data_IF_962460675001
#
_entry.id   IF_962460675001
#
_cell.length_a   1.000
_cell.length_b   1.000
_cell.length_c   1.000
_cell.angle_alpha   90.00
_cell.angle_beta   90.00
_cell.angle_gamma   90.00
#
_symmetry.space_group_name_H-M   'P 1'
#
loop_
_entity.id
_entity.type
_entity.pdbx_description
1 polymer ?
#
# COMPACT_ATOMS: atom_id res chain seq x y z
N UNK A 1 -23.72 23.78 24.77
CA UNK A 1 -22.62 22.73 24.40
C UNK A 1 -22.60 22.27 26.61
N UNK A 2 -21.82 23.42 27.06
CA UNK A 2 -21.38 23.04 28.20
C UNK A 2 -22.98 22.86 28.98
N UNK A 3 -23.66 23.50 29.02
CA UNK A 3 -25.21 23.06 29.28
C UNK A 3 -25.78 21.54 29.40
N UNK A 4 -25.47 21.18 28.15
CA UNK A 4 -25.98 19.47 27.62
C UNK A 4 -25.33 18.59 27.89
N UNK A 5 -23.75 18.76 28.31
CA UNK A 5 -22.45 17.94 29.12
C UNK A 5 -22.93 18.00 30.20
N UNK A 6 -23.17 18.99 31.10
CA UNK A 6 -24.05 19.21 32.99
C UNK A 6 -25.28 18.19 33.16
N UNK A 7 -26.58 18.89 32.02
CA UNK A 7 -27.43 17.65 32.64
C UNK A 7 -27.33 16.51 32.48
N UNK A 8 -26.55 16.07 31.14
CA UNK A 8 -26.27 14.67 30.95
C UNK A 8 -25.13 13.88 31.74
N UNK A 9 -24.24 14.72 32.65
CA UNK A 9 -23.53 14.15 33.95
C UNK A 9 -24.53 13.99 34.79
N UNK A 10 -25.08 14.82 35.14
CA UNK A 10 -26.26 14.77 36.68
C UNK A 10 -26.91 13.42 36.37
N UNK A 11 -27.51 13.36 35.09
CA UNK A 11 -28.52 12.09 35.17
C UNK A 11 -28.00 10.43 34.74
N UNK A 12 -26.59 10.97 34.48
CA UNK A 12 -25.48 9.75 34.69
C UNK A 12 -24.82 9.23 36.39
N UNK A 13 -25.13 10.25 36.92
CA UNK A 13 -24.69 9.78 38.55
C UNK A 13 -26.42 9.82 39.26
N UNK A 14 -27.19 9.92 38.82
CA UNK A 14 -28.16 9.63 39.41
C UNK A 14 -28.62 7.90 38.97
N UNK A 15 -28.17 6.87 38.34
CA UNK A 15 -28.30 6.24 37.74
C UNK A 15 -28.39 4.58 38.84
N UNK A 16 -28.88 3.80 39.13
CA UNK A 16 -29.13 2.76 40.27
C UNK A 16 -28.15 1.87 39.95
N UNK A 17 -27.75 0.83 40.55
CA UNK A 17 -26.97 -0.19 40.62
C UNK A 17 -27.08 -0.83 39.09
N UNK A 18 -27.94 -1.52 38.64
CA UNK A 18 -28.49 -2.28 37.61
C UNK A 18 -28.29 -1.33 36.37
N UNK A 19 -28.28 0.02 36.63
CA UNK A 19 -28.19 0.74 35.37
C UNK A 19 -26.63 0.66 35.20
N UNK A 20 -25.93 0.76 36.19
CA UNK A 20 -24.30 1.40 35.85
C UNK A 20 -23.72 -0.62 35.82
N UNK A 21 -24.21 -1.55 35.76
CA UNK A 21 -23.74 -2.75 35.49
C UNK A 21 -24.09 -2.90 33.91
N UNK A 22 -24.96 -2.28 33.43
CA UNK A 22 -25.89 -2.22 31.72
C UNK A 22 -24.54 -1.41 31.01
N UNK A 23 -24.36 -0.18 31.56
CA UNK A 23 -23.01 0.84 31.46
C UNK A 23 -21.62 0.49 31.24
N UNK A 24 -21.27 -0.87 32.07
CA UNK A 24 -20.43 -1.51 32.27
C UNK A 24 -20.14 -2.33 31.23
N UNK A 25 -20.91 -2.87 30.80
CA UNK A 25 -20.99 -4.33 29.85
C UNK A 25 -20.69 -3.43 28.44
N UNK A 26 -21.46 -2.27 28.49
CA UNK A 26 -21.28 -1.59 26.90
C UNK A 26 -20.43 -0.98 26.78
N UNK A 27 -19.74 -0.38 28.00
CA UNK A 27 -18.59 0.44 28.44
C UNK A 27 -17.14 -1.29 27.53
N UNK A 28 -17.27 -2.25 27.90
CA UNK A 28 -16.55 -3.32 27.79
C UNK A 28 -17.00 -3.92 26.74
N UNK A 29 -18.01 -3.75 25.75
CA UNK A 29 -18.01 -4.66 24.91
C UNK A 29 -17.43 -3.31 23.70
N UNK A 30 -17.70 -2.46 23.57
CA UNK A 30 -17.23 -1.42 22.91
C UNK A 30 -15.56 -0.98 22.83
N UNK A 31 -14.98 -1.35 24.26
CA UNK A 31 -13.49 -1.14 24.11
C UNK A 31 -13.19 -2.61 24.08
N UNK A 32 -13.65 -3.51 24.05
CA UNK A 32 -13.23 -4.39 23.40
C UNK A 32 -13.60 -4.63 21.98
N UNK A 33 -14.35 -4.18 21.28
CA UNK A 33 -15.00 -4.26 19.99
C UNK A 33 -13.63 -2.83 19.25
N UNK A 34 -13.49 -2.35 19.81
CA UNK A 34 -12.69 -1.39 19.04
C UNK A 34 -11.00 -2.07 19.44
N UNK A 35 -10.95 -2.74 20.32
CA UNK A 35 -9.26 -3.36 20.45
C UNK A 35 -9.26 -4.92 19.03
N UNK A 36 -10.63 -5.43 19.33
CA UNK A 36 -10.22 -6.04 17.84
C UNK A 36 -10.34 -5.68 16.43
N UNK A 37 -10.92 -4.47 16.22
CA UNK A 37 -10.78 -3.09 15.21
C UNK A 37 -9.60 -3.51 15.06
N UNK A 38 -8.83 -2.94 16.41
CA UNK A 38 -7.86 -1.94 15.92
C UNK A 38 -6.73 -3.30 16.08
N UNK A 39 -6.90 -4.76 16.52
CA UNK A 39 -5.95 -5.75 16.49
C UNK A 39 -6.12 -5.86 14.93
N UNK A 40 -7.42 -5.87 14.60
CA UNK A 40 -7.93 -6.02 12.57
C UNK A 40 -7.21 -5.50 12.32
N UNK A 41 -7.00 -4.18 12.35
CA UNK A 41 -5.99 -2.98 11.49
C UNK A 41 -5.06 -2.90 11.69
N UNK A 42 -4.34 -3.67 12.30
CA UNK A 42 -2.73 -3.35 13.08
C UNK A 42 -2.33 -4.61 12.84
N UNK A 43 -2.82 -5.83 12.95
CA UNK A 43 -2.53 -7.31 12.83
C UNK A 43 -2.04 -7.76 11.22
N UNK A 44 -2.22 -6.66 10.57
CA UNK A 44 -2.19 -6.48 8.63
C UNK A 44 -0.70 -6.13 8.69
N UNK A 45 -0.25 -5.05 9.86
CA UNK A 45 0.89 -4.68 9.74
C UNK A 45 2.41 -5.42 10.43
N UNK A 46 1.75 -5.93 11.38
CA UNK A 46 2.62 -6.68 11.95
C UNK A 46 2.93 -7.68 11.44
N UNK A 47 1.97 -8.22 11.15
CA UNK A 47 2.10 -9.78 9.98
C UNK A 47 3.01 -9.24 9.10
N UNK A 48 2.65 -8.15 8.25
CA UNK A 48 4.23 -7.73 7.12
C UNK A 48 5.47 -7.66 7.26
N UNK A 49 5.05 -6.99 8.32
CA UNK A 49 6.86 -6.95 9.36
C UNK A 49 7.64 -7.92 9.09
N UNK A 50 7.09 -8.75 10.41
CA UNK A 50 7.71 -9.81 10.16
C UNK A 50 8.05 -11.01 9.13
N UNK A 51 7.31 -10.36 8.02
CA UNK A 51 6.85 -11.47 7.05
C UNK A 51 8.46 -10.83 5.92
N UNK A 52 8.08 -9.29 6.05
CA UNK A 52 9.39 -8.80 5.51
C UNK A 52 10.71 -8.81 6.20
N UNK A 53 10.80 -9.52 7.00
CA UNK A 53 11.81 -9.85 7.94
C UNK A 53 12.71 -11.62 7.55
N UNK A 54 11.62 -11.80 7.38
CA UNK A 54 11.61 -13.39 6.49
C UNK A 54 11.76 -13.52 5.13
N UNK A 55 11.53 -12.35 4.36
CA UNK A 55 11.75 -12.36 2.89
C UNK A 55 13.34 -11.93 2.95
N UNK A 56 13.86 -10.68 3.94
CA UNK A 56 14.64 -10.18 4.02
C UNK A 56 15.57 -11.40 4.23
N UNK A 57 15.61 -12.01 5.43
CA UNK A 57 16.08 -13.23 5.96
C UNK A 57 16.36 -14.67 4.45
N UNK A 58 15.39 -14.71 3.95
CA UNK A 58 15.83 -15.58 2.62
C UNK A 58 16.34 -14.97 1.76
N UNK A 59 16.33 -14.07 1.45
CA UNK A 59 16.84 -12.93 0.31
C UNK A 59 19.04 -12.77 0.60
N UNK A 60 18.28 -12.69 2.53
CA UNK A 60 20.15 -12.91 3.25
C UNK A 60 20.86 -13.84 3.19
N UNK A 61 19.91 -14.88 3.17
CA UNK A 61 20.60 -16.52 2.66
C UNK A 61 20.47 -16.98 1.64
N UNK A 62 20.00 -16.83 0.34
CA UNK A 62 20.22 -16.52 -0.87
C UNK A 62 21.17 -15.94 -1.39
N UNK A 63 21.93 -15.02 -0.73
CA UNK A 63 23.24 -14.20 -0.77
C UNK A 63 24.08 -14.36 -0.10
N UNK A 64 24.39 -15.31 0.77
CA UNK A 64 24.91 -15.79 1.97
C UNK A 64 26.61 -16.38 1.03
N UNK A 65 27.60 -15.53 0.65
CA UNK A 65 28.70 -15.61 -0.55
C UNK A 65 29.08 -14.79 -1.30
N UNK A 66 28.12 -14.06 -1.59
CA UNK A 66 28.19 -12.78 -2.90
C UNK A 66 27.72 -11.49 -2.42
N UNK A 67 28.26 -10.50 -2.63
CA UNK A 67 28.64 -9.07 -2.37
C UNK A 67 26.88 -8.08 -2.29
N UNK A 68 26.46 -7.77 -1.20
CA UNK A 68 25.22 -7.69 -1.18
C UNK A 68 24.92 -6.28 -2.30
N UNK A 69 23.77 -6.16 -2.41
CA UNK A 69 23.53 -4.38 -3.37
C UNK A 69 22.96 -5.54 -4.46
N UNK A 70 20.89 -5.89 -4.46
CA UNK A 70 20.88 -4.98 -5.98
C UNK A 70 20.56 -3.95 -6.51
N UNK A 71 21.81 -3.07 -7.16
CA UNK A 71 21.87 -1.95 -7.36
C UNK A 71 21.08 -0.96 -8.04
N UNK A 72 19.47 -1.46 -8.51
CA UNK A 72 18.57 -1.20 -9.21
C UNK A 72 17.64 -1.97 -8.73
N UNK A 73 16.26 -0.82 -8.55
CA UNK A 73 14.69 -1.41 -8.22
C UNK A 73 14.35 -2.71 -9.41
N UNK A 74 14.78 -2.44 -10.66
CA UNK A 74 14.62 -3.51 -11.48
C UNK A 74 14.58 -4.96 -10.96
N UNK A 75 16.23 -5.12 -10.67
CA UNK A 75 16.45 -6.31 -10.39
C UNK A 75 15.72 -6.99 -8.95
N UNK A 76 15.24 -6.18 -8.33
CA UNK A 76 14.23 -6.69 -6.96
C UNK A 76 12.46 -6.89 -7.79
N UNK A 77 12.34 -6.33 -8.72
CA UNK A 77 10.99 -6.58 -9.06
C UNK A 77 11.15 -7.83 -9.48
N UNK A 78 12.18 -8.17 -10.94
CA UNK A 78 12.67 -9.41 -11.46
C UNK A 78 12.60 -10.69 -10.15
N UNK A 79 13.13 -10.63 -9.58
CA UNK A 79 13.62 -11.29 -8.34
C UNK A 79 11.92 -11.70 -7.98
N UNK A 80 11.33 -10.82 -7.06
CA UNK A 80 10.22 -11.00 -6.54
C UNK A 80 8.85 -11.92 -7.32
N UNK A 81 9.13 -11.10 -8.97
CA UNK A 81 8.20 -11.88 -9.97
C UNK A 81 8.54 -12.88 -10.07
N UNK A 82 9.81 -13.41 -10.37
CA UNK A 82 9.96 -15.09 -9.87
C UNK A 82 9.31 -16.13 -8.94
N UNK A 83 9.71 -15.37 -8.07
CA UNK A 83 9.00 -15.86 -6.74
C UNK A 83 7.89 -16.57 -6.69
N UNK A 84 7.19 -14.86 -7.36
CA UNK A 84 5.36 -15.05 -7.34
C UNK A 84 4.86 -16.31 -7.92
N UNK A 85 5.72 -16.19 -9.06
CA UNK A 85 5.37 -18.03 -10.12
C UNK A 85 5.55 -19.18 -9.45
N UNK A 86 6.62 -19.20 -8.63
CA UNK A 86 6.87 -20.28 -8.01
C UNK A 86 5.91 -20.29 -6.56
N UNK A 87 5.23 -19.44 -6.64
CA UNK A 87 4.26 -19.48 -5.15
C UNK A 87 3.01 -19.34 -5.42
N UNK A 88 2.54 -19.48 -7.17
CA UNK A 88 1.16 -19.75 -7.29
C UNK A 88 0.65 -21.05 -7.04
N UNK A 89 1.60 -21.86 -6.63
CA UNK A 89 1.04 -23.65 -5.91
C UNK A 89 0.41 -23.11 -4.34
N UNK A 90 0.41 -21.74 -3.58
CA UNK A 90 -0.57 -21.82 -2.53
C UNK A 90 -0.65 -20.29 -2.55
N UNK A 91 -2.44 -20.40 -2.22
CA UNK A 91 -2.95 -19.12 -2.15
C UNK A 91 -2.59 -18.52 -1.20
N UNK A 92 -2.76 -18.25 0.03
CA UNK A 92 -1.92 -17.07 0.76
C UNK A 92 -0.23 -16.45 0.47
N UNK A 93 -0.05 -17.58 0.08
CA UNK A 93 1.63 -17.13 -0.39
C UNK A 93 1.61 -15.87 -1.50
N UNK A 94 0.96 -16.20 -2.95
CA UNK A 94 0.40 -15.35 -3.48
C UNK A 94 0.16 -14.01 -3.75
N UNK A 95 -0.75 -13.79 -2.57
CA UNK A 95 -1.79 -12.22 -1.95
C UNK A 95 -0.01 -11.57 -1.20
N UNK A 96 0.48 -11.85 -0.31
CA UNK A 96 1.73 -11.99 -0.08
C UNK A 96 2.50 -10.93 -0.62
N UNK A 97 3.22 -12.16 -1.53
CA UNK A 97 4.11 -11.93 -2.38
C UNK A 97 3.47 -10.94 -3.44
N UNK A 98 2.54 -10.85 -4.35
CA UNK A 98 1.44 -9.64 -5.02
C UNK A 98 1.93 -8.71 -4.31
N UNK A 99 1.57 -8.13 -3.31
CA UNK A 99 1.49 -6.86 -2.50
C UNK A 99 2.86 -6.11 -2.61
N UNK A 100 3.93 -7.13 -2.03
CA UNK A 100 5.06 -7.23 -1.92
C UNK A 100 5.75 -6.44 -3.40
N UNK A 101 5.71 -7.03 -4.18
CA UNK A 101 5.40 -7.29 -5.67
C UNK A 101 5.22 -5.08 -6.07
N UNK A 102 3.82 -4.65 -5.82
CA UNK A 102 3.15 -4.03 -6.37
C UNK A 102 3.90 -2.39 -5.21
N UNK A 103 4.20 -2.95 -4.16
CA UNK A 103 5.46 -2.30 -3.35
C UNK A 103 6.86 -1.53 -4.17
N UNK A 104 7.38 -2.46 -4.36
CA UNK A 104 8.50 -2.24 -5.04
C UNK A 104 8.50 -1.81 -6.24
N UNK A 105 7.11 -2.18 -7.28
CA UNK A 105 6.67 -0.91 -8.22
C UNK A 105 6.62 0.30 -8.03
N UNK A 106 5.85 0.48 -6.59
CA UNK A 106 5.74 2.15 -6.11
C UNK A 106 6.66 2.56 -5.98
N UNK A 107 8.07 2.06 -5.30
CA UNK A 107 9.69 2.21 -4.95
C UNK A 107 9.74 2.98 -6.81
N UNK A 108 9.49 2.19 -7.33
CA UNK A 108 10.22 2.17 -8.85
C UNK A 108 9.40 3.52 -9.98
N UNK A 109 8.22 3.62 -9.20
CA UNK A 109 7.30 4.78 -10.17
C UNK A 109 7.75 6.10 -9.35
N UNK A 110 7.81 6.50 -7.97
CA UNK A 110 8.41 7.47 -7.17
C UNK A 110 9.65 7.71 -7.98
N UNK A 111 10.77 6.91 -7.82
CA UNK A 111 11.70 7.11 -8.99
C UNK A 111 12.28 7.80 -10.49
N UNK A 112 11.08 7.29 -11.26
CA UNK A 112 10.95 7.74 -12.51
C UNK A 112 10.63 8.87 -12.34
N UNK A 113 9.15 9.04 -11.21
CA UNK A 113 8.48 10.53 -11.48
C UNK A 113 9.67 11.71 -10.64
N UNK A 114 10.53 11.26 -9.34
CA UNK A 114 11.60 12.02 -9.44
C UNK A 114 12.22 12.82 -10.54
N UNK A 115 12.91 11.45 -11.27
CA UNK A 115 13.41 12.23 -12.54
C UNK A 115 13.27 12.80 -13.31
N UNK A 116 11.94 12.55 -13.75
CA UNK A 116 11.31 13.43 -14.50
C UNK A 116 11.24 14.82 -13.76
N UNK A 117 10.48 14.80 -12.64
CA UNK A 117 10.38 16.21 -12.20
C UNK A 117 11.66 17.19 -12.26
N UNK A 118 12.88 16.31 -12.05
CA UNK A 118 14.28 16.78 -12.20
C UNK A 118 14.20 17.36 -13.46
N UNK A 119 14.21 16.93 -14.52
CA UNK A 119 14.28 17.20 -16.07
C UNK A 119 13.12 18.30 -16.13
N UNK A 120 12.16 18.38 -15.82
CA UNK A 120 11.40 19.27 -15.95
C UNK A 120 12.02 21.30 -15.81
N UNK A 121 12.23 22.45 -16.06
CA UNK A 121 12.41 23.20 -16.13
C UNK A 121 12.12 24.10 -15.29
N UNK A 122 10.84 24.50 -16.18
CA UNK A 122 9.73 25.54 -15.91
C UNK A 122 8.84 24.82 -14.14
N UNK A 123 8.36 25.68 -13.36
CA UNK A 123 7.25 25.55 -12.28
C UNK A 123 5.89 24.91 -12.85
N UNK A 124 5.73 25.73 -13.44
CA UNK A 124 3.87 25.43 -14.19
C UNK A 124 4.24 23.54 -14.35
N UNK A 125 4.97 23.54 -15.03
CA UNK A 125 4.95 21.78 -15.59
C UNK A 125 5.51 21.00 -14.55
N UNK A 126 6.55 21.73 -13.43
CA UNK A 126 6.51 20.45 -12.36
C UNK A 126 5.27 20.38 -11.61
N UNK A 127 4.44 21.43 -11.24
CA UNK A 127 3.58 21.30 -10.48
C UNK A 127 2.36 21.01 -11.31
N UNK A 128 2.38 20.86 -12.63
CA UNK A 128 1.22 19.91 -13.12
C UNK A 128 1.49 18.46 -13.46
N UNK A 129 2.99 17.77 -13.41
CA UNK A 129 3.27 16.69 -12.76
C UNK A 129 2.96 16.48 -11.81
N UNK A 130 3.06 16.93 -10.76
CA UNK A 130 2.64 16.65 -9.23
C UNK A 130 1.07 16.22 -9.15
N UNK A 131 0.41 17.17 -10.03
CA UNK A 131 -1.21 17.13 -9.88
C UNK A 131 -1.76 16.26 -10.91
N UNK A 132 -0.95 15.64 -11.95
CA UNK A 132 -1.39 14.82 -12.57
C UNK A 132 -0.96 13.66 -12.26
N UNK A 133 0.03 13.04 -11.11
CA UNK A 133 0.34 12.17 -10.67
C UNK A 133 -0.71 11.72 -9.05
N UNK A 134 -1.23 12.30 -8.61
CA UNK A 134 -1.98 12.54 -7.27
C UNK A 134 -3.11 12.05 -7.99
N UNK A 135 -3.78 12.46 -9.09
CA UNK A 135 -5.11 12.41 -10.13
C UNK A 135 -4.88 10.72 -10.33
N UNK A 136 -3.48 10.69 -10.30
CA UNK A 136 -3.59 8.88 -11.11
C UNK A 136 -3.49 8.29 -10.11
N UNK A 137 -2.86 8.19 -8.54
CA UNK A 137 -2.73 7.70 -8.22
C UNK A 137 -4.43 7.18 -7.58
N UNK A 138 -5.65 8.45 -7.41
CA UNK A 138 -6.42 8.44 -7.22
C UNK A 138 -7.32 7.25 -7.95
N UNK A 139 -6.96 7.44 -9.13
CA UNK A 139 -8.03 6.72 -10.30
C UNK A 139 -7.36 5.37 -10.47
N UNK A 140 -5.62 5.34 -10.00
CA UNK A 140 -5.39 3.69 -9.67
C UNK A 140 -6.32 3.35 -8.84
N UNK A 141 -6.50 3.16 -7.54
CA UNK A 141 -7.26 2.83 -6.45
C UNK A 141 -8.59 2.33 -6.82
N UNK A 142 -9.18 3.45 -7.25
CA UNK A 142 -10.77 2.99 -8.04
C UNK A 142 -10.67 2.04 -9.03
N UNK A 143 -9.79 2.10 -9.98
CA UNK A 143 -9.35 1.11 -11.08
C UNK A 143 -9.41 -0.84 -10.77
N UNK A 144 -7.89 -0.69 -9.49
CA UNK A 144 -7.66 -2.15 -8.89
C UNK A 144 -8.97 -2.51 -8.04
N UNK A 145 -9.83 -1.32 -7.05
CA UNK A 145 -11.25 -1.73 -6.21
C UNK A 145 -12.17 -2.45 -7.95
N UNK A 146 -12.23 -1.93 -8.91
CA UNK A 146 -13.33 -2.32 -9.92
C UNK A 146 -13.24 -3.60 -10.86
N UNK A 147 -11.66 -4.09 -10.55
CA UNK A 147 -11.56 -4.87 -10.90
C UNK A 147 -11.33 -6.46 -10.31
N UNK A 148 -11.95 -6.17 -8.52
CA UNK A 148 -12.43 -7.14 -8.06
C UNK A 148 -13.69 -8.39 -8.37
N UNK A 149 -13.64 -9.34 -8.85
CA UNK A 149 -14.74 -9.84 -8.66
C UNK A 149 -15.12 -10.58 -7.73
N UNK A 150 -14.03 -11.00 -7.56
CA UNK A 150 -14.34 -11.98 -6.04
C UNK A 150 -14.95 -11.20 -5.02
N UNK A 151 -16.13 -11.71 -4.61
CA UNK A 151 -16.75 -11.12 -3.65
C UNK A 151 -16.04 -11.39 -1.84
N UNK A 152 -14.76 -12.00 -2.08
CA UNK A 152 -14.12 -12.27 -0.56
C UNK A 152 -13.47 -13.42 -0.97
N UNK A 153 -12.70 -13.96 0.67
CA UNK A 153 -11.94 -14.69 0.76
C UNK A 153 -10.54 -14.39 0.18
N UNK A 154 -9.53 -15.29 -0.34
CA UNK A 154 -8.22 -15.10 -0.56
C UNK A 154 -7.70 -14.72 -2.03
N UNK A 155 -9.09 -15.26 -2.96
CA UNK A 155 -9.11 -14.22 -4.37
C UNK A 155 -9.01 -12.49 -4.76
N UNK A 156 -9.83 -12.28 -3.56
CA UNK A 156 -9.49 -10.62 -4.01
C UNK A 156 -9.28 -9.91 -3.88
N UNK A 157 -8.23 -10.36 -2.84
CA UNK A 157 -7.00 -9.40 -2.84
C UNK A 157 -5.94 -9.44 -3.35
N UNK A 158 -5.65 -10.88 -4.28
CA UNK A 158 -5.09 -11.11 -5.64
C UNK A 158 -5.14 -10.16 -6.84
N UNK A 159 -6.95 -10.46 -6.90
CA UNK A 159 -6.91 -9.42 -8.18
C UNK A 159 -6.93 -8.11 -7.65
N UNK A 160 -7.32 -7.28 -6.97
CA UNK A 160 -6.99 -5.74 -6.31
C UNK A 160 -5.15 -5.70 -7.01
N UNK A 161 -4.41 -6.76 -6.20
CA UNK A 161 -2.78 -6.98 -6.36
C UNK A 161 -2.46 -6.76 -8.11
N UNK A 162 -2.94 -8.16 -8.62
CA UNK A 162 -2.69 -7.93 -9.53
C UNK A 162 -3.15 -6.48 -10.85
N UNK A 163 -4.04 -6.10 -10.76
CA UNK A 163 -4.48 -4.74 -11.31
C UNK A 163 -3.84 -3.22 -11.04
N UNK A 164 -3.97 -3.31 -9.71
CA UNK A 164 -3.00 -2.47 -9.30
C UNK A 164 -1.46 -2.29 -9.85
N UNK A 165 -0.44 -3.92 -9.98
CA UNK A 165 0.79 -3.55 -10.24
C UNK A 165 0.39 -3.76 -11.87
N UNK A 166 -0.24 -4.12 -12.31
CA UNK A 166 -0.52 -3.90 -14.33
C UNK A 166 -0.65 -2.60 -14.56
N UNK A 167 -1.52 -1.28 -13.79
CA UNK A 167 -1.71 0.19 -13.71
C UNK A 167 -0.25 0.88 -13.40
N UNK A 168 0.49 0.38 -12.52
CA UNK A 168 1.78 1.25 -11.62
C UNK A 168 2.90 0.66 -13.08
N UNK A 169 2.41 -0.28 -13.62
CA UNK A 169 3.73 -1.12 -15.02
C UNK A 169 3.19 -0.06 -16.09
N UNK A 170 2.15 0.14 -16.42
CA UNK A 170 1.96 1.04 -17.69
C UNK A 170 1.98 2.63 -17.62
N UNK A 171 2.18 3.36 -16.23
CA UNK A 171 2.62 4.70 -15.77
C UNK A 171 3.94 4.67 -15.61
N UNK A 172 4.65 3.86 -15.10
CA UNK A 172 5.93 3.44 -15.02
C UNK A 172 6.88 3.84 -16.46
N UNK A 173 6.17 2.90 -17.58
CA UNK A 173 6.51 3.12 -18.94
C UNK A 173 6.10 4.52 -19.97
N UNK A 174 5.17 5.17 -19.17
CA UNK A 174 4.51 6.24 -19.54
C UNK A 174 5.42 7.19 -19.17
N UNK A 175 5.48 7.39 -17.69
CA UNK A 175 6.72 8.41 -17.20
C UNK A 175 8.39 8.28 -17.96
N UNK A 176 8.91 7.02 -18.07
CA UNK A 176 9.62 6.68 -18.61
C UNK A 176 10.23 6.78 -20.05
N UNK A 177 8.91 6.88 -20.90
CA UNK A 177 8.72 7.61 -22.41
C UNK A 177 8.97 8.87 -22.55
N UNK A 178 8.34 9.44 -21.56
CA UNK A 178 8.36 10.96 -21.37
C UNK A 178 10.01 11.57 -21.07
N UNK A 179 10.85 10.78 -20.24
CA UNK A 179 11.65 11.03 -19.73
C UNK A 179 12.71 10.66 -20.61
N UNK A 180 12.75 9.72 -22.06
CA UNK A 180 13.54 9.32 -22.91
C UNK A 180 13.47 10.75 -23.64
N UNK A 181 12.54 11.36 -23.79
CA UNK A 181 12.04 12.92 -24.79
C UNK A 181 13.03 13.97 -24.45
N UNK A 182 13.56 13.93 -23.15
CA UNK A 182 14.49 14.66 -22.74
C UNK A 182 16.28 14.36 -22.70
N UNK A 183 16.54 13.03 -22.54
CA UNK A 183 17.76 12.51 -22.55
C UNK A 183 18.02 12.53 -24.37
N UNK A 184 17.39 12.34 -24.93
CA UNK A 184 17.81 12.05 -26.82
C UNK A 184 18.21 14.10 -27.09
N UNK A 185 19.70 14.28 -27.73
CA UNK A 185 20.06 15.23 -28.49
C UNK A 185 18.95 15.61 -29.02
N UNK A 186 18.14 17.09 -28.91
CA UNK A 186 17.49 17.70 -30.30
C UNK A 186 18.36 17.52 -31.61
N UNK A 187 18.23 16.56 -32.55
CA UNK A 187 18.63 17.01 -33.73
C UNK A 187 18.48 18.19 -34.39
N UNK A 188 19.34 18.90 -34.38
CA UNK A 188 19.01 20.36 -35.16
C UNK A 188 18.79 19.83 -36.61
N UNK A 189 17.28 20.46 -37.33
CA UNK A 189 16.96 20.60 -38.83
C UNK A 189 17.89 22.02 -39.29
#
# INVERSE_FOLDING_TARGET
MEKFLTDRWHDIISLNSAQWFVLLILAVAIGTGLFYLFNWLYSQRFTAAKDLMDLQKRYIESYAGKPPLLPNLDQAIDFIDTELQVWKRGQKGANRISAALGSVHDAKLLEVHARLYEHLQDQQQRDNLVAEQATWLAQRTKRAEGAVESRGGTLAPLEYNIEFIKATKERISELETRLKSFEQPQRPN
#
